data_IF_078711519993
#
_entry.id   IF_078711519993
#
_cell.length_a   1.000
_cell.length_b   1.000
_cell.length_c   1.000
_cell.angle_alpha   90.00
_cell.angle_beta   90.00
_cell.angle_gamma   90.00
#
_symmetry.space_group_name_H-M   'P 1'
#
loop_
_entity.id
_entity.type
_entity.pdbx_description
1 polymer ?
#
# COMPACT_ATOMS: atom_id res chain seq x y z
N UNK A 1 -3.76 20.53 5.03
CA UNK A 1 -3.17 20.05 5.09
C UNK A 1 -3.76 19.09 3.93
N UNK A 2 -3.05 17.89 3.14
CA UNK A 2 -3.27 17.65 2.24
C UNK A 2 -3.66 15.82 3.04
N UNK A 3 -4.77 15.41 2.81
CA UNK A 3 -5.62 14.72 3.40
C UNK A 3 -4.83 13.16 2.87
N UNK A 4 -5.02 11.92 3.45
CA UNK A 4 -4.51 10.76 3.40
C UNK A 4 -5.35 10.11 2.04
N UNK A 5 -4.86 9.71 1.28
CA UNK A 5 -5.60 9.48 0.46
C UNK A 5 -6.97 8.15 0.55
N UNK A 6 -7.91 8.08 -0.08
CA UNK A 6 -8.77 6.51 0.67
C UNK A 6 -8.28 5.20 0.33
N UNK A 7 -9.01 4.47 0.04
CA UNK A 7 -8.81 2.83 -0.42
C UNK A 7 -8.84 3.04 -1.81
N UNK A 8 -10.19 3.65 -1.83
CA UNK A 8 -10.78 3.76 -3.40
C UNK A 8 -10.08 4.24 -4.26
N UNK A 9 -9.01 5.51 -4.09
CA UNK A 9 -7.66 6.26 -4.18
C UNK A 9 -6.59 5.62 -5.05
N UNK A 10 -6.50 4.67 -4.06
CA UNK A 10 -4.97 3.95 -3.84
C UNK A 10 -5.35 2.27 -4.71
N UNK A 11 -6.76 2.29 -5.01
CA UNK A 11 -6.70 0.91 -5.46
C UNK A 11 -6.71 1.31 -7.25
N UNK A 12 -7.75 2.48 -6.79
CA UNK A 12 -7.29 3.60 -9.06
C UNK A 12 -6.12 3.22 -9.26
N UNK A 13 -5.26 4.13 -7.96
CA UNK A 13 -3.94 4.39 -8.60
C UNK A 13 -3.25 3.33 -9.28
N UNK A 14 -3.21 1.75 -8.32
CA UNK A 14 -2.81 0.67 -8.45
C UNK A 14 -3.20 0.23 -10.03
N UNK A 15 -4.10 0.76 -10.40
CA UNK A 15 -4.70 0.22 -11.81
C UNK A 15 -4.69 1.17 -12.85
N UNK A 16 -3.74 2.16 -13.13
CA UNK A 16 -2.93 3.11 -13.16
C UNK A 16 -4.11 4.50 -13.62
N UNK A 17 -4.98 4.43 -12.59
CA UNK A 17 -5.98 5.60 -12.55
C UNK A 17 -5.42 6.42 -11.74
N UNK A 18 -4.81 7.88 -11.90
CA UNK A 18 -4.02 8.75 -11.36
C UNK A 18 -5.02 10.09 -11.50
N UNK A 19 -5.99 10.32 -10.51
CA UNK A 19 -7.11 11.64 -11.23
C UNK A 19 -6.27 12.47 -10.12
N UNK A 20 -5.03 12.57 -9.32
CA UNK A 20 -4.29 13.40 -8.71
C UNK A 20 -2.94 13.48 -8.59
N UNK A 21 -2.50 14.49 -8.49
CA UNK A 21 -0.83 14.17 -7.92
C UNK A 21 -0.43 14.81 -6.84
N UNK A 22 -0.94 13.23 -6.15
CA UNK A 22 -0.66 12.85 -4.68
C UNK A 22 0.75 11.78 -4.82
N UNK A 23 1.67 11.90 -3.66
CA UNK A 23 2.68 11.45 -3.56
C UNK A 23 2.65 9.93 -3.64
N UNK A 24 1.53 9.37 -2.84
CA UNK A 24 1.29 8.64 -2.22
C UNK A 24 0.59 7.34 -3.44
N UNK A 25 -0.23 7.99 -4.35
CA UNK A 25 -0.97 7.86 -5.31
C UNK A 25 0.48 7.20 -6.64
N UNK A 26 1.00 7.87 -6.48
CA UNK A 26 1.96 7.96 -7.68
C UNK A 26 2.88 6.49 -7.02
N UNK A 27 3.34 6.34 -5.80
CA UNK A 27 3.90 5.39 -5.08
C UNK A 27 3.23 4.12 -5.02
N UNK A 28 1.46 4.07 -5.16
CA UNK A 28 0.84 2.98 -5.34
C UNK A 28 1.00 2.39 -6.40
N UNK A 29 0.90 3.44 -7.54
CA UNK A 29 1.06 3.26 -8.70
C UNK A 29 2.64 2.13 -9.19
N UNK A 30 3.17 2.85 -8.75
CA UNK A 30 4.99 2.41 -8.90
C UNK A 30 4.94 1.27 -8.43
N UNK A 31 4.24 1.15 -7.05
CA UNK A 31 4.47 -0.29 -6.80
C UNK A 31 3.47 -1.84 -6.83
N UNK A 32 2.96 -1.23 -7.66
CA UNK A 32 1.99 -2.35 -8.72
C UNK A 32 2.73 -2.80 -9.70
N UNK A 33 3.02 -1.72 -10.45
CA UNK A 33 4.39 -1.90 -11.94
C UNK A 33 5.37 -2.90 -11.29
N UNK A 34 5.78 -2.73 -9.87
CA UNK A 34 6.83 -3.37 -9.74
C UNK A 34 6.64 -5.00 -9.04
N UNK A 35 5.53 -5.13 -8.51
CA UNK A 35 5.14 -6.57 -8.47
C UNK A 35 4.12 -6.84 -9.73
N UNK A 36 4.08 -6.02 -10.65
CA UNK A 36 4.14 -6.98 -11.94
C UNK A 36 5.11 -7.74 -12.66
N UNK A 37 6.23 -6.68 -12.73
CA UNK A 37 7.46 -6.86 -12.99
C UNK A 37 8.60 -7.76 -12.50
N UNK A 38 7.89 -8.16 -11.00
CA UNK A 38 8.29 -9.78 -10.61
C UNK A 38 8.17 -10.83 -10.85
N UNK A 39 7.12 -10.88 -10.96
CA UNK A 39 6.19 -12.04 -11.81
C UNK A 39 6.93 -12.30 -13.06
N UNK A 40 7.61 -11.46 -13.78
CA UNK A 40 8.40 -11.88 -15.12
C UNK A 40 9.97 -12.12 -15.05
N UNK A 41 10.70 -11.64 -14.06
CA UNK A 41 11.79 -11.29 -13.78
C UNK A 41 12.32 -12.48 -13.01
N UNK A 42 13.58 -13.01 -14.11
CA UNK A 42 14.97 -13.51 -13.32
C UNK A 42 15.40 -13.42 -11.83
N UNK A 43 16.24 -14.40 -10.65
CA UNK A 43 16.43 -13.95 -9.69
C UNK A 43 17.57 -12.88 -9.35
N UNK A 44 18.39 -12.46 -10.08
CA UNK A 44 18.88 -11.51 -9.94
C UNK A 44 18.20 -10.25 -10.23
N UNK A 45 16.93 -9.98 -10.24
CA UNK A 45 16.29 -8.54 -11.14
C UNK A 45 15.44 -8.60 -10.14
N UNK A 46 15.18 -9.72 -9.27
CA UNK A 46 13.75 -9.96 -8.24
C UNK A 46 14.49 -8.72 -6.51
N UNK A 47 15.73 -8.92 -6.44
CA UNK A 47 16.37 -8.34 -5.82
C UNK A 47 16.43 -6.78 -5.92
N UNK A 48 16.61 -6.11 -7.18
CA UNK A 48 16.73 -5.04 -7.34
C UNK A 48 15.41 -4.50 -7.59
N UNK A 49 14.16 -5.32 -7.45
CA UNK A 49 12.68 -4.68 -7.40
C UNK A 49 12.67 -5.00 -5.84
N UNK A 50 12.84 -5.91 -4.99
CA UNK A 50 12.36 -5.66 -3.77
C UNK A 50 13.57 -4.06 -2.95
N UNK A 51 14.19 -4.09 -3.13
CA UNK A 51 15.23 -2.63 -2.56
C UNK A 51 14.10 -1.23 -3.08
N UNK A 52 13.72 -1.56 -4.52
CA UNK A 52 13.01 -0.37 -5.39
C UNK A 52 11.53 -0.04 -4.37
N UNK A 53 10.94 -1.22 -4.06
CA UNK A 53 9.70 -1.52 -3.43
C UNK A 53 9.70 -0.59 -2.14
N UNK A 54 11.27 -1.63 -1.13
CA UNK A 54 11.70 -0.94 0.28
C UNK A 54 11.83 0.29 0.02
N UNK A 55 11.74 0.82 -1.04
CA UNK A 55 12.27 2.57 -0.99
C UNK A 55 10.83 3.43 -1.24
N UNK A 56 10.03 2.65 -1.61
CA UNK A 56 8.56 3.16 -2.09
C UNK A 56 8.05 3.63 -0.74
N UNK A 57 8.29 2.17 -0.08
CA UNK A 57 7.45 1.88 1.29
C UNK A 57 7.76 3.38 2.01
N UNK A 58 9.57 2.99 1.95
CA UNK A 58 10.16 3.73 3.35
C UNK A 58 9.29 5.92 2.69
N UNK A 59 9.68 6.20 1.15
CA UNK A 59 9.07 7.06 1.15
C UNK A 59 7.49 7.75 1.33
N UNK A 60 6.95 6.75 1.16
CA UNK A 60 5.74 7.31 1.85
C UNK A 60 5.59 7.54 3.44
N UNK A 61 5.68 6.40 4.19
CA UNK A 61 6.28 6.54 5.72
C UNK A 61 6.78 7.84 6.11
N UNK A 62 7.77 8.50 5.32
CA UNK A 62 8.76 9.84 5.77
C UNK A 62 7.26 10.78 5.55
N UNK A 63 6.62 10.50 4.43
CA UNK A 63 5.82 11.54 3.80
C UNK A 63 4.53 11.32 5.29
N UNK A 64 4.20 10.56 5.56
CA UNK A 64 2.98 10.13 6.42
C UNK A 64 3.05 11.45 7.36
N UNK A 65 4.70 10.36 8.25
CA UNK A 65 4.88 11.38 8.94
C UNK A 65 5.11 12.57 9.12
N UNK A 66 5.65 13.69 8.22
CA UNK A 66 5.57 14.76 7.67
C UNK A 66 4.17 15.61 7.71
N UNK A 67 3.13 14.83 7.24
CA UNK A 67 2.15 15.43 7.32
C UNK A 67 0.80 14.89 7.95
N UNK A 68 1.01 14.44 8.94
CA UNK A 68 -0.04 13.94 10.11
C UNK A 68 0.38 14.63 11.54
N UNK A 69 -0.35 14.78 12.50
CA UNK A 69 0.11 15.11 13.75
C UNK A 69 1.01 14.33 14.37
N UNK A 70 1.76 14.62 15.37
CA UNK A 70 2.52 13.95 16.07
C UNK A 70 1.75 13.18 17.12
N UNK A 71 1.70 11.72 17.03
CA UNK A 71 0.41 10.80 17.91
C UNK A 71 0.68 11.15 19.52
N UNK A 72 -0.19 11.46 20.16
CA UNK A 72 -0.50 11.47 21.31
C UNK A 72 0.68 10.49 22.26
N UNK A 73 1.09 10.79 23.42
CA UNK A 73 1.90 10.05 24.41
C UNK A 73 2.06 9.12 24.52
N UNK A 74 0.78 8.38 24.69
CA UNK A 74 -0.13 6.79 24.93
C UNK A 74 -0.72 6.25 23.82
N UNK A 75 -0.29 6.79 22.76
CA UNK A 75 -1.15 6.13 21.69
C UNK A 75 -0.52 4.88 21.21
N UNK A 76 -1.23 3.66 20.77
CA UNK A 76 -0.83 2.74 20.56
C UNK A 76 -0.28 2.01 19.30
N UNK A 77 1.53 1.31 19.51
CA UNK A 77 1.89 1.22 18.50
C UNK A 77 1.23 -0.03 17.75
N UNK A 78 1.44 1.10 15.99
CA UNK A 78 1.03 -0.10 15.13
C UNK A 78 2.34 -0.57 14.96
N UNK A 79 1.96 -2.41 14.81
CA UNK A 79 2.82 -2.77 13.85
C UNK A 79 3.50 -2.96 12.36
N UNK A 80 2.42 -2.09 11.70
CA UNK A 80 2.50 -2.21 10.13
C UNK A 80 2.82 -0.25 10.09
N UNK A 81 3.67 -0.20 9.32
CA UNK A 81 3.43 1.05 8.78
C UNK A 81 2.56 1.47 7.55
N UNK A 82 2.16 2.76 7.28
CA UNK A 82 1.33 3.09 5.91
C UNK A 82 1.57 2.79 4.51
N UNK A 83 3.22 2.95 4.83
CA UNK A 83 4.13 2.27 3.55
C UNK A 83 3.69 0.34 3.25
N UNK A 84 3.95 0.18 4.47
CA UNK A 84 3.61 -1.40 4.28
C UNK A 84 2.13 -1.69 4.01
N UNK A 85 1.29 -1.35 4.35
CA UNK A 85 0.08 -1.87 3.95
C UNK A 85 -0.49 -0.95 2.52
N UNK A 86 0.03 -0.44 2.03
CA UNK A 86 0.02 0.03 0.67
C UNK A 86 0.98 -0.75 -0.52
N UNK A 87 2.06 -1.09 -0.04
CA UNK A 87 2.60 -1.90 -0.94
C UNK A 87 1.96 -3.30 -0.85
N UNK A 88 1.07 -3.65 0.19
CA UNK A 88 0.72 -5.11 0.26
C UNK A 88 -1.02 -5.09 -0.66
N UNK A 89 -1.22 -3.64 -0.06
CA UNK A 89 -2.88 -2.92 -1.18
C UNK A 89 -2.57 -3.15 -2.75
N UNK A 90 -1.27 -2.86 -3.29
CA UNK A 90 -0.36 -2.74 -4.59
C UNK A 90 -0.59 -4.36 -4.46
N UNK A 91 0.32 -4.98 -4.33
CA UNK A 91 0.61 -6.67 -4.31
C UNK A 91 -0.96 -7.42 -4.10
N UNK A 92 -1.90 -6.94 -3.66
CA UNK A 92 -3.29 -8.05 -4.02
C UNK A 92 -3.79 -7.38 -4.93
N UNK A 93 -3.69 -6.07 -5.12
CA UNK A 93 -4.53 -5.70 -6.36
C UNK A 93 -4.29 -5.74 -7.48
N UNK A 94 -2.67 -6.64 -7.89
CA UNK A 94 -2.59 -6.88 -9.02
C UNK A 94 -2.61 -8.74 -8.94
N UNK A 95 -2.40 -9.37 -8.00
CA UNK A 95 -2.70 -10.78 -7.82
C UNK A 95 -4.54 -10.67 -7.80
N UNK A 96 -5.30 -9.64 -7.37
CA UNK A 96 -6.84 -9.58 -7.77
C UNK A 96 -7.27 -9.82 -8.94
N UNK A 97 -6.39 -8.67 -9.93
CA UNK A 97 -6.45 -8.34 -11.12
C UNK A 97 -6.06 -9.71 -12.72
N UNK A 98 -5.00 -10.28 -12.03
CA UNK A 98 -4.68 -11.80 -12.62
C UNK A 98 -5.74 -12.43 -12.66
N UNK A 99 -6.72 -13.01 -11.68
CA UNK A 99 -7.03 -14.05 -11.77
C UNK A 99 -8.61 -13.68 -12.57
N UNK A 100 -8.88 -12.16 -13.06
CA UNK A 100 -9.55 -12.19 -14.18
C UNK A 100 -9.19 -12.43 -15.17
N UNK A 101 -7.83 -12.33 -15.37
CA UNK A 101 -7.04 -12.46 -16.70
C UNK A 101 -6.85 -14.05 -17.61
N UNK A 102 -6.84 -15.09 -15.82
CA UNK A 102 -6.09 -16.32 -16.05
C UNK A 102 -7.52 -17.38 -15.83
N UNK A 103 -7.38 -18.47 -15.99
CA UNK A 103 -8.46 -19.57 -15.93
C UNK A 103 -8.41 -20.67 -14.69
N UNK A 104 -8.08 -19.37 -13.52
CA UNK A 104 -7.95 -19.80 -12.08
C UNK A 104 -9.28 -20.28 -11.72
N UNK A 105 -9.39 -21.66 -10.37
CA UNK A 105 -10.33 -21.94 -9.67
C UNK A 105 -11.42 -20.80 -9.21
N UNK A 106 -12.42 -20.75 -9.09
CA UNK A 106 -13.20 -20.21 -8.36
C UNK A 106 -12.93 -19.34 -6.85
N UNK A 107 -12.37 -20.67 -6.48
CA UNK A 107 -12.14 -20.45 -4.92
C UNK A 107 -10.87 -19.65 -4.79
N UNK A 108 -9.85 -19.84 -5.44
CA UNK A 108 -8.50 -19.23 -5.41
C UNK A 108 -8.85 -17.72 -5.68
N UNK A 109 -9.37 -17.73 -6.92
CA UNK A 109 -10.51 -16.06 -7.56
C UNK A 109 -10.79 -15.66 -6.08
N UNK A 110 -11.62 -16.12 -5.54
CA UNK A 110 -12.91 -15.75 -4.45
C UNK A 110 -11.69 -15.34 -3.56
N UNK A 111 -10.48 -15.83 -2.99
CA UNK A 111 -9.69 -15.87 -1.82
C UNK A 111 -8.58 -14.14 -1.80
N UNK A 112 -8.24 -14.14 -3.29
CA UNK A 112 -7.57 -12.78 -3.70
C UNK A 112 -8.48 -11.75 -3.65
N UNK A 113 -9.48 -12.01 -4.40
CA UNK A 113 -10.68 -10.86 -4.05
C UNK A 113 -10.83 -10.51 -2.66
N UNK A 114 -11.53 -11.46 -1.63
CA UNK A 114 -11.39 -11.65 -0.48
C UNK A 114 -10.29 -10.60 0.36
N UNK A 115 -9.00 -10.83 0.62
CA UNK A 115 -7.74 -10.48 0.69
C UNK A 115 -7.80 -9.14 0.35
N UNK A 116 -7.61 -8.66 -0.95
CA UNK A 116 -8.05 -7.27 -1.24
C UNK A 116 -9.03 -6.41 -0.49
N UNK A 117 -10.15 -6.67 -0.20
CA UNK A 117 -11.17 -6.23 0.75
C UNK A 117 -10.89 -6.39 2.16
N UNK A 118 -10.40 -7.07 2.43
CA UNK A 118 -9.67 -7.32 3.67
C UNK A 118 -9.21 -6.17 4.10
N UNK A 119 -7.77 -5.79 3.41
CA UNK A 119 -6.77 -5.09 3.57
C UNK A 119 -7.30 -3.50 3.52
N UNK A 120 -8.17 -3.44 2.26
CA UNK A 120 -8.55 -1.89 1.70
C UNK A 120 -9.91 -1.58 3.20
N UNK A 121 -10.87 -1.85 3.49
CA UNK A 121 -11.08 -1.99 4.69
C UNK A 121 -10.21 -1.64 6.40
N UNK A 122 -9.16 -2.35 6.28
CA UNK A 122 -8.27 -1.97 7.47
C UNK A 122 -7.70 -0.72 7.21
N UNK A 123 -7.31 -0.24 5.92
CA UNK A 123 -6.09 0.58 5.69
C UNK A 123 -7.30 1.97 6.20
N UNK A 124 -8.46 1.79 5.71
CA UNK A 124 -9.60 2.73 5.51
C UNK A 124 -9.53 3.23 7.05
N UNK A 125 -9.69 2.22 8.29
CA UNK A 125 -10.34 2.27 9.38
C UNK A 125 -8.45 2.80 10.00
N UNK A 126 -7.05 2.53 9.70
CA UNK A 126 -5.84 2.81 9.86
C UNK A 126 -5.70 4.17 9.64
N UNK A 127 -5.93 4.56 8.38
CA UNK A 127 -5.87 6.19 8.26
C UNK A 127 -6.75 7.08 8.66
N UNK A 128 -7.98 6.92 9.06
CA UNK A 128 -9.02 7.66 10.19
C UNK A 128 -8.02 7.57 11.42
N UNK A 129 -7.35 6.58 11.99
CA UNK A 129 -7.14 6.24 13.63
C UNK A 129 -5.65 7.79 13.25
N UNK A 130 -4.61 7.51 12.21
CA UNK A 130 -3.93 7.90 12.34
C UNK A 130 -3.80 9.46 11.81
N UNK A 131 -4.76 10.20 11.29
CA UNK A 131 -5.64 11.63 11.16
C UNK A 131 -6.45 11.44 12.39
N UNK A 132 -6.76 11.04 12.97
CA UNK A 132 -7.24 11.51 14.50
C UNK A 132 -5.98 11.79 15.15
N UNK A 133 -4.60 11.35 15.21
CA UNK A 133 -3.39 11.12 16.48
C UNK A 133 -3.85 10.29 17.46
N UNK A 134 -4.49 9.11 16.93
CA UNK A 134 -4.91 8.25 18.09
C UNK A 134 -3.96 7.41 17.89
N UNK A 135 -3.17 6.86 16.88
CA UNK A 135 -2.12 5.83 16.67
C UNK A 135 -0.83 6.44 16.26
N UNK A 136 -0.10 5.63 17.12
CA UNK A 136 1.90 5.95 17.01
C UNK A 136 2.00 5.51 15.59
N UNK A 137 2.69 4.97 14.13
CA UNK A 137 3.43 4.39 13.33
C UNK A 137 4.88 4.70 13.94
N UNK A 138 5.65 3.44 13.77
CA UNK A 138 6.67 2.92 14.28
C UNK A 138 7.74 4.39 13.52
N UNK A 139 8.35 4.44 14.44
CA UNK A 139 9.65 5.61 14.24
C UNK A 139 10.53 5.26 12.78
N UNK A 140 10.47 5.50 11.89
CA UNK A 140 12.02 5.13 10.88
C UNK A 140 12.90 5.30 11.36
N UNK A 141 13.22 5.12 12.37
CA UNK A 141 15.12 5.52 12.64
C UNK A 141 16.07 5.27 11.37
N UNK A 142 16.62 5.96 10.87
CA UNK A 142 17.74 6.02 9.87
C UNK A 142 18.85 5.20 9.07
#
# INVERSE_FOLDING_TARGET
MRLLPSHTQILKACVGNLEDTHPILQAAYELASLHEAVRDSFLGESDCIGRQRAQLVHDIDCWVARTTPAAHGGAQMHTETVGSVVDRLAHFSVLALETLATDIPAQERHIAWQRLSELSIGYSDMIFDVAAGVRRLPANLP
#
